data_IF_623224257621
#
_entry.id   IF_623224257621
#
_cell.length_a   1.000
_cell.length_b   1.000
_cell.length_c   1.000
_cell.angle_alpha   90.00
_cell.angle_beta   90.00
_cell.angle_gamma   90.00
#
_symmetry.space_group_name_H-M   'P 1'
#
loop_
_entity.id
_entity.type
_entity.pdbx_description
1 polymer ?
#
# COMPACT_ATOMS: atom_id res chain seq x y z
N UNK A 1 19.02 10.10 7.19
CA UNK A 1 17.57 10.27 5.96
C UNK A 1 16.55 10.48 7.18
N UNK A 2 15.44 11.49 6.40
CA UNK A 2 14.01 11.49 7.03
C UNK A 2 13.36 11.06 6.35
N UNK A 3 12.04 10.39 6.99
CA UNK A 3 11.10 9.80 6.72
C UNK A 3 10.59 10.88 5.98
N UNK A 4 9.60 10.35 4.35
CA UNK A 4 8.63 11.15 3.73
C UNK A 4 7.57 10.34 4.08
N UNK A 5 6.69 11.50 4.53
CA UNK A 5 5.41 11.47 5.15
C UNK A 5 4.27 11.38 3.76
N UNK A 6 4.68 12.05 2.77
CA UNK A 6 4.06 12.28 1.55
C UNK A 6 4.00 11.21 1.01
N UNK A 7 5.04 10.47 0.34
CA UNK A 7 5.30 9.27 -0.57
C UNK A 7 4.59 7.98 0.53
N UNK A 8 4.74 8.02 1.81
CA UNK A 8 4.17 6.94 2.50
C UNK A 8 2.63 7.11 2.39
N UNK A 9 1.80 7.90 2.87
CA UNK A 9 0.33 8.10 2.48
C UNK A 9 0.04 7.85 1.24
N UNK A 10 1.18 8.70 -0.51
CA UNK A 10 0.49 8.07 -1.37
C UNK A 10 0.73 6.76 -1.77
N UNK A 11 1.18 5.76 -1.06
CA UNK A 11 1.40 4.28 -1.05
C UNK A 11 -0.02 3.79 -0.66
N UNK A 12 -0.06 4.37 1.05
CA UNK A 12 -1.14 3.87 1.19
C UNK A 12 -2.35 4.33 0.74
N UNK A 13 -2.66 5.27 0.36
CA UNK A 13 -4.16 6.24 -0.23
C UNK A 13 -4.37 4.50 -1.00
N UNK A 14 -4.77 3.64 -1.57
CA UNK A 14 -4.92 2.81 -2.41
C UNK A 14 -5.66 1.92 -1.81
N UNK A 15 -5.56 1.78 -0.21
CA UNK A 15 -5.63 0.43 0.39
C UNK A 15 -7.20 1.12 1.12
N UNK A 16 -7.53 2.02 1.27
CA UNK A 16 -8.28 2.91 1.95
C UNK A 16 -9.86 2.34 1.10
N UNK A 17 -9.45 3.03 -0.39
CA UNK A 17 -11.25 2.25 -0.99
C UNK A 17 -11.22 1.21 -1.80
N UNK A 18 -10.02 0.29 -1.74
CA UNK A 18 -9.97 -0.59 -1.31
C UNK A 18 -10.79 -1.72 -0.38
N UNK A 19 -10.58 -1.28 1.02
CA UNK A 19 -11.06 -1.63 2.07
C UNK A 19 -12.69 -1.46 2.27
N UNK A 20 -13.49 0.21 1.59
CA UNK A 20 -14.54 0.35 1.76
C UNK A 20 -14.83 -0.59 0.62
N UNK A 21 -14.60 -0.68 -0.72
CA UNK A 21 -15.10 -1.45 -1.44
C UNK A 21 -15.50 -3.52 -1.35
N UNK A 22 -14.46 -3.55 -0.52
CA UNK A 22 -14.61 -4.95 0.24
C UNK A 22 -15.61 -4.78 1.15
N UNK A 23 -15.87 -4.20 2.43
CA UNK A 23 -16.94 -4.09 3.07
C UNK A 23 -17.90 -4.11 1.83
N UNK A 24 -18.65 -2.72 1.58
CA UNK A 24 -20.11 -2.93 0.21
C UNK A 24 -20.09 -4.40 -0.29
N UNK A 25 -19.15 -4.97 -1.30
CA UNK A 25 -19.23 -6.02 -1.95
C UNK A 25 -19.87 -7.51 -1.12
N UNK A 26 -19.68 -7.17 0.66
CA UNK A 26 -19.20 -8.19 1.61
C UNK A 26 -20.79 -8.42 2.18
N UNK A 27 -21.24 -6.70 1.96
CA UNK A 27 -23.02 -7.15 2.32
C UNK A 27 -23.40 -7.83 1.59
N UNK A 28 -23.06 -7.91 0.18
CA UNK A 28 -23.81 -9.20 -0.53
C UNK A 28 -23.75 -10.52 -1.03
N UNK A 29 -22.01 -10.30 -0.60
CA UNK A 29 -21.59 -11.57 -0.98
C UNK A 29 -21.15 -12.23 0.58
N UNK A 30 -21.42 -13.35 1.19
CA UNK A 30 -21.09 -13.83 2.20
C UNK A 30 -19.73 -14.83 2.34
N UNK A 31 -19.35 -15.05 1.45
CA UNK A 31 -17.84 -15.72 1.22
C UNK A 31 -16.94 -14.90 0.67
N UNK A 32 -16.05 -14.58 2.14
CA UNK A 32 -15.03 -13.80 2.30
C UNK A 32 -14.15 -13.72 0.83
N UNK A 33 -13.42 -15.19 0.52
CA UNK A 33 -12.68 -14.84 -0.22
C UNK A 33 -13.18 -14.13 -1.86
N UNK A 34 -14.63 -14.65 -2.36
CA UNK A 34 -15.00 -14.07 -3.22
C UNK A 34 -15.53 -13.13 -3.00
N UNK A 35 -15.96 -12.24 -1.71
CA UNK A 35 -16.28 -10.93 -1.76
C UNK A 35 -14.65 -10.29 -1.92
N UNK A 36 -13.48 -10.28 -1.19
CA UNK A 36 -12.12 -9.91 -2.07
C UNK A 36 -11.36 -9.86 -3.07
N UNK A 37 -12.18 -10.92 -3.49
CA UNK A 37 -11.46 -10.82 -5.54
C UNK A 37 -12.56 -10.19 -6.08
N UNK A 38 -13.64 -10.07 -5.85
CA UNK A 38 -14.73 -9.18 -6.41
C UNK A 38 -14.33 -7.74 -6.17
N UNK A 39 -14.18 -7.68 -5.14
CA UNK A 39 -13.56 -5.85 -4.58
C UNK A 39 -12.56 -5.81 -5.32
N UNK A 40 -11.41 -6.35 -5.19
CA UNK A 40 -10.05 -6.47 -6.00
C UNK A 40 -10.49 -6.24 -7.62
N UNK A 41 -11.13 -7.06 -8.54
CA UNK A 41 -11.60 -6.70 -9.32
C UNK A 41 -12.11 -5.19 -9.89
N UNK A 42 -13.38 -4.81 -9.12
CA UNK A 42 -13.90 -3.53 -9.32
C UNK A 42 -12.82 -2.91 -8.91
N UNK A 43 -11.96 -2.34 -7.79
CA UNK A 43 -10.92 -1.70 -7.89
C UNK A 43 -9.74 -1.38 -8.34
N UNK A 44 -9.62 -2.43 -9.42
CA UNK A 44 -8.67 -3.02 -10.53
C UNK A 44 -8.67 -1.77 -11.94
N UNK A 45 -10.25 -2.07 -12.12
CA UNK A 45 -11.09 -1.34 -13.32
C UNK A 45 -10.78 0.55 -12.40
N UNK A 46 -11.03 0.26 -11.71
CA UNK A 46 -11.31 1.92 -11.36
C UNK A 46 -9.80 2.53 -11.09
N UNK A 47 -8.83 2.01 -10.82
CA UNK A 47 -7.66 2.30 -10.83
C UNK A 47 -7.00 2.35 -12.06
N UNK A 48 -7.37 1.68 -12.73
CA UNK A 48 -6.99 2.23 -13.88
C UNK A 48 -7.92 3.32 -15.29
N UNK A 49 -8.31 3.29 -14.60
CA UNK A 49 -9.01 4.76 -15.55
C UNK A 49 -8.66 5.95 -14.33
N UNK A 50 -8.46 5.88 -12.59
CA UNK A 50 -8.29 7.01 -12.33
C UNK A 50 -6.75 7.33 -12.66
N UNK A 51 -5.72 6.41 -12.77
CA UNK A 51 -4.40 6.46 -13.01
C UNK A 51 -4.10 7.00 -14.81
N UNK A 52 -4.78 6.58 -15.30
CA UNK A 52 -4.84 7.08 -16.52
C UNK A 52 -5.04 8.75 -16.56
N UNK A 53 -6.16 8.73 -16.13
CA UNK A 53 -7.20 10.08 -16.09
C UNK A 53 -6.59 11.12 -14.91
N UNK A 54 -5.96 10.77 -13.89
CA UNK A 54 -5.30 11.56 -13.05
C UNK A 54 -3.96 11.42 -12.36
N UNK A 55 -3.90 9.86 -12.11
CA UNK A 55 -2.84 10.04 -11.56
C UNK A 55 -1.25 10.28 -12.24
N UNK A 56 -1.72 10.12 -13.97
CA UNK A 56 -0.12 9.71 -14.62
C UNK A 56 -0.11 11.57 -15.13
N UNK A 57 -0.65 12.20 -15.16
CA UNK A 57 -0.68 13.54 -15.61
C UNK A 57 -0.29 14.09 -14.54
N UNK A 58 -0.58 13.93 -13.07
CA UNK A 58 -0.73 14.63 -11.69
C UNK A 58 1.14 13.71 -11.24
N UNK A 59 2.01 12.65 -11.37
CA UNK A 59 3.39 12.39 -11.32
C UNK A 59 3.83 12.45 -12.62
N UNK A 60 3.34 13.14 -14.20
CA UNK A 60 4.42 13.22 -14.86
C UNK A 60 5.00 15.32 -14.30
N UNK A 61 3.91 15.74 -13.64
CA UNK A 61 4.16 17.32 -13.63
C UNK A 61 5.09 17.39 -11.57
N UNK A 62 4.81 16.46 -10.72
CA UNK A 62 5.17 16.11 -9.68
C UNK A 62 5.88 14.39 -9.47
N UNK A 63 7.06 14.06 -10.15
CA UNK A 63 7.86 13.23 -10.31
C UNK A 63 8.67 13.03 -9.08
N UNK A 64 9.03 13.87 -8.17
CA UNK A 64 9.36 13.37 -6.97
C UNK A 64 8.30 12.92 -5.96
N UNK A 65 7.23 12.29 -6.14
CA UNK A 65 5.91 12.08 -5.66
C UNK A 65 5.49 10.77 -6.38
N UNK A 66 6.09 10.60 -7.07
CA UNK A 66 5.92 9.15 -7.77
C UNK A 66 7.06 8.11 -7.20
N UNK A 67 5.66 7.09 -6.62
CA UNK A 67 6.52 5.68 -6.04
C UNK A 67 7.39 5.13 -6.69
N UNK A 68 7.72 4.98 -7.98
CA UNK A 68 7.93 4.36 -9.12
C UNK A 68 9.43 4.86 -9.09
N UNK A 69 9.49 6.18 -9.23
CA UNK A 69 11.04 6.64 -9.04
C UNK A 69 12.12 6.32 -7.56
N UNK A 70 11.20 5.91 -6.76
CA UNK A 70 11.98 5.46 -4.98
C UNK A 70 12.54 4.26 -5.19
N UNK A 71 14.11 4.21 -5.07
CA UNK A 71 14.88 3.12 -4.51
C UNK A 71 14.95 2.70 -3.11
N UNK A 72 15.10 1.69 -3.32
CA UNK A 72 15.23 1.06 -1.73
C UNK A 72 17.00 1.47 -1.39
N UNK A 73 17.22 1.97 -0.78
CA UNK A 73 18.17 2.67 0.35
C UNK A 73 18.80 1.69 1.95
N UNK A 74 20.03 1.67 2.36
CA UNK A 74 20.35 0.85 3.70
C UNK A 74 18.96 0.93 4.70
N UNK A 75 18.71 2.68 5.05
CA UNK A 75 17.38 2.47 5.61
C UNK A 75 16.19 1.34 5.44
N UNK A 76 15.98 2.27 4.17
CA UNK A 76 14.39 1.32 4.14
C UNK A 76 14.56 -0.18 3.71
N UNK A 77 15.71 -0.82 3.83
CA UNK A 77 16.16 -1.95 3.67
C UNK A 77 16.45 -2.67 5.60
N UNK A 78 16.86 -1.82 5.87
CA UNK A 78 16.89 -2.43 7.16
C UNK A 78 14.91 -2.21 7.92
N UNK A 79 14.46 -1.17 7.57
CA UNK A 79 13.01 -1.44 7.60
C UNK A 79 12.12 -2.42 7.24
N UNK A 80 12.21 -2.93 6.08
CA UNK A 80 11.70 -3.67 5.36
C UNK A 80 12.09 -5.10 6.75
N UNK A 81 13.51 -5.21 7.01
CA UNK A 81 13.68 -6.45 7.72
C UNK A 81 13.01 -6.54 9.29
N UNK A 82 13.02 -5.22 9.41
CA UNK A 82 12.43 -5.43 10.67
C UNK A 82 10.69 -5.30 10.84
N UNK A 83 10.32 -4.88 9.90
CA UNK A 83 8.67 -4.68 9.37
C UNK A 83 8.16 -6.40 9.14
N UNK A 84 9.14 -7.24 8.32
CA UNK A 84 9.22 -8.51 8.12
C UNK A 84 9.13 -9.07 9.19
N UNK A 85 10.24 -9.53 10.34
CA UNK A 85 10.19 -9.86 11.68
C UNK A 85 8.98 -10.18 12.09
N UNK A 86 9.17 -8.71 12.10
CA UNK A 86 7.39 -8.11 13.12
C UNK A 86 5.43 -9.10 12.46
N UNK A 87 6.44 -9.07 11.39
CA UNK A 87 4.55 -9.46 10.65
C UNK A 87 4.86 -11.36 11.16
N UNK A 88 6.14 -11.57 10.77
CA UNK A 88 6.32 -12.87 11.38
C UNK A 88 5.88 -13.44 12.70
N UNK A 89 6.50 -12.65 13.47
CA UNK A 89 6.00 -12.95 14.95
C UNK A 89 4.26 -12.51 15.00
N UNK A 90 3.82 -11.80 14.75
CA UNK A 90 2.34 -11.39 14.50
C UNK A 90 1.71 -12.41 13.89
N UNK A 91 2.46 -13.66 12.95
CA UNK A 91 1.69 -14.75 12.62
C UNK A 91 1.78 -16.10 12.76
N UNK A 92 3.00 -15.99 13.58
CA UNK A 92 3.69 -17.31 14.89
C UNK A 92 2.77 -17.27 15.97
N UNK A 93 2.24 -16.34 16.59
CA UNK A 93 2.02 -16.16 17.99
C UNK A 93 0.34 -16.05 17.48
N UNK A 94 -0.53 -16.21 16.23
CA UNK A 94 -1.57 -15.45 16.29
C UNK A 94 -2.38 -14.12 16.67
N UNK A 95 -1.58 -13.53 16.42
CA UNK A 95 -1.48 -11.72 17.03
C UNK A 95 -2.00 -11.48 15.64
N UNK A 96 -2.30 -11.79 14.51
CA UNK A 96 -1.91 -11.20 13.67
C UNK A 96 -3.74 -11.09 13.20
N UNK A 97 -4.51 -10.08 12.50
CA UNK A 97 -5.84 -9.29 12.55
C UNK A 97 -6.37 -10.38 11.86
N UNK A 98 -7.27 -11.47 12.28
CA UNK A 98 -8.44 -12.50 11.90
C UNK A 98 -9.07 -11.63 10.46
N UNK A 99 -9.28 -10.64 10.56
CA UNK A 99 -10.05 -10.35 9.75
C UNK A 99 -9.42 -9.50 8.13
N UNK A 100 -10.06 -10.08 7.12
CA UNK A 100 -9.02 -9.55 5.64
C UNK A 100 -8.95 -7.84 5.86
N UNK A 101 -10.06 -6.94 6.31
CA UNK A 101 -9.65 -5.63 6.20
C UNK A 101 -8.77 -5.38 7.25
N UNK A 102 -8.33 -5.97 8.25
CA UNK A 102 -7.00 -6.07 9.27
C UNK A 102 -5.86 -6.52 8.33
N UNK A 103 -5.74 -7.56 7.89
CA UNK A 103 -4.50 -7.65 6.62
C UNK A 103 -4.44 -6.91 5.93
N UNK A 104 -5.11 -6.20 4.77
CA UNK A 104 -5.44 -5.09 4.39
C UNK A 104 -4.40 -3.59 4.69
N UNK A 105 -5.17 -3.61 5.97
CA UNK A 105 -4.55 -2.51 6.40
C UNK A 105 -3.32 -2.71 7.19
N UNK A 106 -2.85 -3.51 7.70
CA UNK A 106 -1.58 -4.10 7.92
C UNK A 106 -0.75 -4.00 7.10
N UNK A 107 -0.94 -4.75 5.66
CA UNK A 107 -0.35 -4.64 4.39
C UNK A 107 0.21 -3.33 3.53
N UNK A 108 -1.21 -2.62 4.14
CA UNK A 108 -1.15 -0.95 3.65
C UNK A 108 0.07 -0.21 4.66
N UNK A 109 -0.01 -0.30 5.91
CA UNK A 109 0.93 0.47 6.80
C UNK A 109 2.05 -0.16 6.59
N UNK A 110 2.57 -1.58 5.89
CA UNK A 110 3.67 -2.33 5.95
C UNK A 110 4.42 -0.97 4.75
N UNK A 111 3.47 -1.21 3.63
CA UNK A 111 4.16 -0.76 2.31
C UNK A 111 4.32 0.99 2.43
N UNK A 112 3.72 1.52 3.21
CA UNK A 112 3.69 2.97 3.59
C UNK A 112 4.88 3.36 4.54
N UNK A 113 5.05 2.20 5.42
CA UNK A 113 6.49 2.53 6.38
C UNK A 113 7.70 2.51 5.47
N UNK A 114 7.94 1.37 4.48
CA UNK A 114 8.88 1.13 4.07
C UNK A 114 9.11 2.27 2.94
N UNK A 115 7.98 2.72 2.23
CA UNK A 115 7.81 3.56 1.43
C UNK A 115 8.49 5.07 1.53
N UNK A 116 7.92 5.71 2.75
CA UNK A 116 8.28 6.69 3.29
C UNK A 116 10.06 6.85 3.53
N UNK A 117 10.43 5.72 3.97
CA UNK A 117 11.93 5.37 4.16
C UNK A 117 12.47 5.35 2.40
N UNK A 118 12.42 5.07 1.69
CA UNK A 118 13.00 5.14 0.51
C UNK A 118 13.75 6.80 -0.05
N UNK A 119 14.34 6.39 -1.34
CA UNK A 119 15.05 7.70 -1.64
C UNK A 119 14.66 7.71 -3.15
N UNK A 120 14.75 9.33 -3.66
CA UNK A 120 14.14 9.62 -5.11
C UNK A 120 15.60 8.92 -5.93
N UNK A 121 15.09 8.67 -6.87
CA UNK A 121 16.40 8.13 -7.96
C UNK A 121 16.52 9.58 -9.01
N UNK A 122 17.54 10.43 -8.48
CA UNK A 122 17.92 11.84 -8.88
C UNK A 122 18.73 12.79 -7.48
N UNK A 123 18.06 12.10 -7.11
CA UNK A 123 19.35 12.85 -5.08
C UNK A 123 20.48 11.89 -5.81
N UNK A 124 21.44 11.97 -6.24
CA UNK A 124 22.76 11.17 -6.20
C UNK A 124 23.24 12.95 -5.90
N UNK A 125 23.14 13.20 -5.10
CA UNK A 125 24.49 14.46 -4.51
C UNK A 125 25.63 13.64 -4.25
#
# INVERSE_FOLDING_TARGET
>A
MKFNYKVALICFAPYVPIIALYLLVHVYISNTIIAILAATGIFSVLYVFFHYRYFKPFFKRHPELDPQHFEFNTVANVVFAINTIILMVLVIFDFFAKTPVGYLLIFGLYNATISGFKTYRGQTT
#
